data_IF_176790381483
#
_entry.id   IF_176790381483
#
_cell.length_a   1.000
_cell.length_b   1.000
_cell.length_c   1.000
_cell.angle_alpha   90.00
_cell.angle_beta   90.00
_cell.angle_gamma   90.00
#
_symmetry.space_group_name_H-M   'P 1'
#
loop_
_entity.id
_entity.type
_entity.pdbx_description
1 polymer ?
#
# COMPACT_ATOMS: atom_id res chain seq x y z
N UNK A 1 -14.15 1.11 3.95
CA UNK A 1 -13.16 0.26 2.96
C UNK A 1 -12.06 -0.48 4.09
N UNK A 2 -11.31 -1.17 3.81
CA UNK A 2 -10.23 -2.16 4.81
C UNK A 2 -8.97 -1.92 4.13
N UNK A 3 -7.89 -1.83 5.06
CA UNK A 3 -6.50 -2.09 4.19
C UNK A 3 -5.48 -2.72 5.19
N UNK A 4 -4.74 -3.72 4.62
CA UNK A 4 -3.63 -3.99 5.71
C UNK A 4 -2.67 -3.82 5.19
N UNK A 5 -1.88 -2.73 5.92
CA UNK A 5 -0.97 -2.06 5.37
C UNK A 5 0.51 -3.11 5.76
N UNK A 6 1.56 -2.97 4.76
CA UNK A 6 2.56 -4.02 5.36
C UNK A 6 3.59 -3.25 4.79
N UNK A 7 4.48 -2.83 5.62
CA UNK A 7 5.69 -2.27 5.57
C UNK A 7 6.82 -3.31 4.97
N UNK A 8 7.46 -3.59 3.56
CA UNK A 8 8.18 -4.58 3.18
C UNK A 8 9.67 -3.78 2.28
N UNK A 9 10.67 -4.25 2.83
CA UNK A 9 11.71 -3.93 1.99
C UNK A 9 11.65 -3.74 0.20
N UNK A 10 10.37 -4.75 -0.41
CA UNK A 10 10.45 -4.66 -1.60
C UNK A 10 8.58 -5.52 -1.88
N UNK A 11 8.31 -5.12 -2.69
CA UNK A 11 6.83 -5.43 -3.28
C UNK A 11 6.81 -5.93 -4.76
N UNK A 12 5.96 -6.85 -5.47
CA UNK A 12 5.88 -7.71 -6.69
C UNK A 12 4.56 -7.97 -7.14
N UNK A 13 3.91 -7.39 -8.21
CA UNK A 13 2.51 -8.48 -8.40
C UNK A 13 3.23 -8.69 -9.74
N UNK A 14 2.78 -10.22 -10.30
CA UNK A 14 2.61 -10.80 -11.27
C UNK A 14 1.48 -11.02 -11.84
N UNK A 15 0.55 -10.87 -13.05
CA UNK A 15 -0.22 -11.43 -13.53
C UNK A 15 -0.30 -11.69 -15.61
N UNK A 16 -1.22 -12.63 -16.19
CA UNK A 16 -1.48 -12.42 -17.16
C UNK A 16 -2.44 -11.21 -17.75
N UNK A 17 -1.94 -11.01 -19.27
CA UNK A 17 -2.77 -10.18 -19.77
C UNK A 17 -2.55 -9.99 -21.62
N UNK A 18 -3.74 -10.60 -22.51
CA UNK A 18 -3.36 -10.86 -23.75
C UNK A 18 -2.38 -11.99 -23.84
N UNK A 19 -2.06 -13.17 -23.29
CA UNK A 19 -0.86 -14.23 -23.29
C UNK A 19 0.31 -13.74 -22.77
N UNK A 20 0.41 -12.38 -22.59
CA UNK A 20 1.57 -12.09 -21.66
C UNK A 20 1.88 -11.76 -20.28
N UNK A 21 3.18 -12.53 -19.71
CA UNK A 21 3.03 -12.14 -17.82
C UNK A 21 3.23 -11.05 -18.13
N UNK A 22 2.83 -10.14 -17.26
CA UNK A 22 3.14 -8.79 -16.36
C UNK A 22 3.36 -8.37 -15.04
N UNK A 23 4.83 -7.66 -14.57
CA UNK A 23 4.90 -7.37 -13.35
C UNK A 23 5.22 -6.21 -13.02
N UNK A 24 4.76 -5.97 -11.79
CA UNK A 24 4.84 -4.57 -11.52
C UNK A 24 5.86 -4.54 -9.86
N UNK A 25 6.32 -3.98 -9.46
CA UNK A 25 7.70 -3.74 -8.54
C UNK A 25 7.30 -2.64 -7.34
N UNK A 26 7.70 -2.93 -6.29
CA UNK A 26 8.44 -1.76 -5.47
C UNK A 26 9.17 -1.73 -4.68
N UNK A 27 9.97 -1.12 -4.54
CA UNK A 27 10.85 -0.82 -3.84
C UNK A 27 10.77 -1.02 -2.33
N UNK A 28 11.43 -0.47 -1.61
CA UNK A 28 10.94 0.01 0.30
C UNK A 28 9.67 0.99 0.26
N UNK A 29 8.35 -0.07 0.72
CA UNK A 29 7.37 0.90 0.93
C UNK A 29 6.28 -0.11 1.45
N UNK A 30 5.12 0.58 1.12
CA UNK A 30 3.60 -0.34 1.84
C UNK A 30 3.63 -1.03 0.89
N UNK A 31 3.12 -2.39 1.00
CA UNK A 31 2.48 -3.49 -0.13
C UNK A 31 1.53 -3.16 0.73
N UNK A 32 -0.05 -3.15 0.03
CA UNK A 32 -1.21 -2.79 0.26
C UNK A 32 -2.40 -3.99 0.21
N UNK A 33 -3.13 -4.57 1.22
CA UNK A 33 -4.35 -5.55 0.75
C UNK A 33 -5.66 -4.51 0.86
N UNK A 34 -6.54 -4.26 -0.15
CA UNK A 34 -7.79 -3.50 -0.44
C UNK A 34 -8.62 -4.36 -0.29
N UNK A 35 -9.49 -3.96 0.45
CA UNK A 35 -10.87 -4.47 1.01
C UNK A 35 -11.96 -3.19 0.13
N UNK A 36 -12.53 -2.97 -0.52
CA UNK A 36 -13.69 -1.93 -1.09
C UNK A 36 -15.03 -2.69 -0.39
N UNK A 37 -16.02 -2.36 -0.08
CA UNK A 37 -17.48 -2.90 0.03
C UNK A 37 -18.16 -1.71 -0.35
N UNK A 38 -19.63 -2.08 -1.02
CA UNK A 38 -20.63 -1.06 -1.66
C UNK A 38 -20.66 0.11 -1.03
N UNK A 39 -20.18 0.44 0.39
CA UNK A 39 -20.95 1.50 0.43
C UNK A 39 -19.75 2.90 0.97
N UNK A 40 -18.29 1.99 0.01
CA UNK A 40 -17.24 3.03 0.37
C UNK A 40 -17.22 4.14 -0.86
N UNK A 41 -17.19 5.18 -0.50
CA UNK A 41 -17.23 6.62 -1.44
C UNK A 41 -15.75 6.74 -1.72
N UNK A 42 -15.79 8.16 -2.09
CA UNK A 42 -14.83 8.65 -2.64
C UNK A 42 -13.83 9.12 -1.41
N UNK A 43 -14.99 10.07 -0.31
CA UNK A 43 -14.79 10.33 0.75
C UNK A 43 -13.90 9.10 2.08
N UNK A 44 -14.32 8.03 1.24
CA UNK A 44 -13.80 6.91 2.45
C UNK A 44 -12.31 6.47 1.82
N UNK A 45 -11.90 6.50 0.19
CA UNK A 45 -10.97 6.72 -0.48
C UNK A 45 -9.85 7.83 -0.25
N UNK A 46 -10.35 8.81 -0.22
CA UNK A 46 -9.07 9.83 0.27
C UNK A 46 -8.70 9.85 1.84
N UNK A 47 -9.98 9.81 2.95
CA UNK A 47 -9.69 9.57 3.94
C UNK A 47 -8.17 8.27 4.60
N UNK A 48 -8.40 6.95 4.06
CA UNK A 48 -8.13 6.17 4.27
C UNK A 48 -6.41 6.46 3.03
N UNK A 49 -6.42 6.64 2.14
CA UNK A 49 -5.30 7.53 1.40
C UNK A 49 -4.36 8.24 2.55
N UNK A 50 -5.00 9.10 2.65
CA UNK A 50 -4.22 10.49 3.69
C UNK A 50 -3.73 9.67 5.29
N UNK A 51 -4.41 8.67 5.57
CA UNK A 51 -4.03 8.17 6.43
C UNK A 51 -2.96 7.34 6.50
N UNK A 52 -2.58 6.71 5.46
CA UNK A 52 -1.53 5.54 4.72
C UNK A 52 -0.47 6.40 4.75
N UNK A 53 -0.87 7.78 4.11
CA UNK A 53 0.58 8.45 4.05
C UNK A 53 1.15 9.14 5.02
N UNK A 54 0.66 9.32 5.88
CA UNK A 54 1.16 9.95 7.40
C UNK A 54 1.32 8.71 8.34
N UNK A 55 0.90 7.08 7.76
CA UNK A 55 1.59 6.18 8.62
C UNK A 55 2.88 6.31 9.22
N UNK A 56 3.10 6.40 10.31
CA UNK A 56 5.01 6.69 10.40
C UNK A 56 5.07 5.10 11.25
N UNK A 57 5.58 4.68 9.82
CA UNK A 57 6.13 3.06 10.07
C UNK A 57 7.34 2.70 9.82
N UNK A 58 7.76 3.70 9.01
CA UNK A 58 9.38 3.82 8.39
C UNK A 58 10.43 4.40 9.77
N UNK A 59 11.58 3.68 9.92
CA UNK A 59 12.91 4.27 10.68
C UNK A 59 13.22 5.37 9.88
N UNK A 60 13.41 6.51 11.31
CA UNK A 60 14.27 7.58 11.20
C UNK A 60 15.57 7.53 11.38
N UNK A 61 16.47 8.78 10.94
CA UNK A 61 17.97 8.51 11.35
C UNK A 61 18.50 8.13 12.18
N UNK A 62 17.35 7.93 13.29
CA UNK A 62 18.08 7.50 14.46
C UNK A 62 17.49 6.01 14.83
N UNK A 63 17.16 5.40 14.00
CA UNK A 63 15.91 3.73 13.32
C UNK A 63 14.68 3.98 14.58
N UNK A 64 14.45 5.31 15.03
CA UNK A 64 13.29 4.99 15.27
C UNK A 64 11.92 5.40 14.08
N UNK A 65 10.36 4.42 14.47
CA UNK A 65 9.26 4.57 13.62
C UNK A 65 8.69 5.93 13.73
N UNK A 66 9.41 6.97 13.24
CA UNK A 66 8.75 8.36 12.63
C UNK A 66 8.57 8.80 11.67
N UNK A 67 8.84 8.30 10.64
CA UNK A 67 8.79 8.51 9.08
C UNK A 67 7.66 7.96 8.81
#
# INVERSE_FOLDING_TARGET
MRIVAQRAASGSVRWEEDGAQRVATIGPGLVLLVGAAPSDDETTVRRMADKLVDLRVFGDEAGRMNL
#
